data_IF_675588465517
#
_entry.id   IF_675588465517
#
_cell.length_a   1.000
_cell.length_b   1.000
_cell.length_c   1.000
_cell.angle_alpha   90.00
_cell.angle_beta   90.00
_cell.angle_gamma   90.00
#
_symmetry.space_group_name_H-M   'P 1'
#
loop_
_entity.id
_entity.type
_entity.pdbx_description
1 polymer ?
#
# COMPACT_ATOMS: atom_id res chain seq x y z
N UNK A 1 -4.04 24.90 0.12
CA UNK A 1 -3.89 25.01 1.40
C UNK A 1 -2.47 24.22 2.33
N UNK A 2 -2.91 23.07 2.02
CA UNK A 2 -1.65 21.75 2.92
C UNK A 2 -0.46 21.99 2.25
N UNK A 3 -0.21 22.56 0.52
CA UNK A 3 1.03 22.55 -0.10
C UNK A 3 1.74 23.70 0.28
N UNK A 4 0.58 24.52 0.37
CA UNK A 4 1.12 26.21 0.54
C UNK A 4 1.77 26.12 2.24
N UNK A 5 1.64 25.46 3.09
CA UNK A 5 1.82 25.36 4.46
C UNK A 5 3.45 24.57 4.52
N UNK A 6 3.30 23.84 3.79
CA UNK A 6 4.63 22.58 3.33
C UNK A 6 6.17 23.87 3.05
N UNK A 7 5.57 24.62 1.93
CA UNK A 7 6.60 25.35 2.02
C UNK A 7 7.16 25.93 2.63
N UNK A 8 6.52 26.66 3.76
CA UNK A 8 6.28 27.24 4.77
C UNK A 8 7.66 26.33 5.61
N UNK A 9 7.36 25.33 5.34
CA UNK A 9 7.83 24.30 6.59
C UNK A 9 9.33 24.25 6.31
N UNK A 10 8.85 23.72 4.77
CA UNK A 10 10.44 22.97 4.27
C UNK A 10 10.08 23.18 2.56
N UNK A 11 11.11 23.83 1.81
CA UNK A 11 10.86 24.27 0.58
C UNK A 11 11.20 23.02 -0.75
N UNK A 12 12.01 22.33 -0.15
CA UNK A 12 12.06 21.16 -0.88
C UNK A 12 10.99 20.23 -0.62
N UNK A 13 10.18 19.97 0.18
CA UNK A 13 8.93 19.12 0.64
C UNK A 13 7.73 18.81 -0.73
N UNK A 14 8.45 17.77 -1.58
CA UNK A 14 6.65 17.44 -1.92
C UNK A 14 6.03 16.92 -1.56
N UNK A 15 4.36 17.46 -1.92
CA UNK A 15 3.17 17.08 -1.61
C UNK A 15 2.42 16.57 -2.81
N UNK A 16 2.47 15.14 -2.77
CA UNK A 16 1.54 14.39 -3.80
C UNK A 16 0.29 14.09 -2.89
N UNK A 17 -0.80 14.37 -3.92
CA UNK A 17 -1.92 13.97 -3.31
C UNK A 17 -2.89 12.52 -3.94
N UNK A 18 -3.69 11.89 -3.41
CA UNK A 18 -4.66 10.66 -3.76
C UNK A 18 -5.83 10.33 -2.94
N UNK A 19 -6.57 8.88 -2.98
CA UNK A 19 -7.38 8.42 -2.40
C UNK A 19 -6.76 7.18 -2.16
N UNK A 20 -7.24 6.18 -0.90
CA UNK A 20 -7.50 5.53 -0.77
C UNK A 20 -8.78 5.25 -0.78
N UNK A 21 -9.52 3.82 -2.02
CA UNK A 21 -10.75 3.94 -2.93
C UNK A 21 -10.96 2.52 -2.15
N UNK A 22 -12.01 3.01 -1.14
CA UNK A 22 -12.80 1.45 -0.78
C UNK A 22 -13.95 0.87 -1.25
N UNK A 23 -13.66 -0.03 -2.31
CA UNK A 23 -14.06 -0.83 -2.95
C UNK A 23 -15.58 -0.54 -2.72
N UNK A 24 -16.02 -0.03 -4.17
CA UNK A 24 -18.04 -0.47 -3.48
C UNK A 24 -18.01 -0.54 -5.08
N UNK A 25 -19.36 -0.92 -5.48
CA UNK A 25 -20.04 -1.45 -6.70
C UNK A 25 -19.98 -0.29 -7.60
N UNK A 26 -19.95 1.37 -7.25
CA UNK A 26 -20.20 2.46 -7.78
C UNK A 26 -18.68 3.02 -8.11
N UNK A 27 -17.43 2.54 -7.70
CA UNK A 27 -15.48 2.44 -7.61
C UNK A 27 -15.58 3.00 -9.26
N UNK A 28 -16.10 1.75 -9.97
CA UNK A 28 -15.35 1.71 -11.13
C UNK A 28 -16.23 2.98 -12.16
N UNK A 29 -17.62 3.45 -12.13
CA UNK A 29 -18.12 4.97 -12.99
C UNK A 29 -17.40 5.91 -12.17
N UNK A 30 -16.90 6.02 -10.92
CA UNK A 30 -16.38 7.24 -10.75
C UNK A 30 -15.24 7.59 -11.05
N UNK A 31 -14.27 6.06 -11.10
CA UNK A 31 -12.85 6.20 -11.64
C UNK A 31 -12.82 6.25 -13.28
N UNK A 32 -13.69 6.13 -13.76
CA UNK A 32 -13.86 6.11 -14.88
C UNK A 32 -14.27 8.05 -15.53
N UNK A 33 -15.06 8.57 -14.80
CA UNK A 33 -15.24 9.57 -14.52
C UNK A 33 -14.33 10.80 -13.80
N UNK A 34 -13.36 10.23 -13.60
CA UNK A 34 -12.43 10.55 -12.88
C UNK A 34 -12.88 11.66 -11.39
N UNK A 35 -14.05 11.25 -10.76
CA UNK A 35 -14.56 11.97 -9.75
C UNK A 35 -13.75 11.40 -8.50
N UNK A 36 -13.52 10.58 -8.54
CA UNK A 36 -12.37 10.13 -7.34
C UNK A 36 -10.74 10.17 -7.60
N UNK A 37 -9.88 11.09 -7.47
CA UNK A 37 -8.34 11.42 -7.91
C UNK A 37 -7.64 9.89 -7.63
N UNK A 38 -6.76 9.29 -8.35
CA UNK A 38 -5.56 8.45 -8.19
C UNK A 38 -4.44 9.18 -7.68
N UNK A 39 -3.56 8.57 -7.61
CA UNK A 39 -2.48 9.03 -7.10
C UNK A 39 -1.39 9.33 -7.66
N UNK A 40 -1.33 11.34 -7.15
CA UNK A 40 -1.13 12.37 -8.02
C UNK A 40 -1.28 12.30 -9.37
N UNK A 41 -2.71 11.86 -9.94
CA UNK A 41 -3.45 11.87 -11.23
C UNK A 41 -2.58 10.93 -11.67
N UNK A 42 -1.94 9.79 -11.92
CA UNK A 42 -0.99 9.05 -12.30
C UNK A 42 -1.59 8.06 -12.74
N UNK A 43 -1.65 6.71 -13.64
CA UNK A 43 -2.42 5.62 -13.71
C UNK A 43 -2.69 4.61 -12.29
N UNK A 44 -1.82 4.96 -11.06
CA UNK A 44 -1.78 4.43 -10.12
C UNK A 44 -3.31 4.76 -9.49
N UNK A 45 -4.02 3.57 -8.42
CA UNK A 45 -5.03 3.98 -7.72
C UNK A 45 -4.82 2.91 -5.97
N UNK A 46 -4.90 3.49 -5.39
CA UNK A 46 -4.66 2.60 -3.76
C UNK A 46 -6.09 2.28 -3.55
N UNK A 47 -6.11 0.92 -3.85
CA UNK A 47 -7.46 0.27 -3.43
C UNK A 47 -7.73 -0.74 -2.05
N UNK A 48 -8.71 -0.55 -1.35
CA UNK A 48 -8.43 -1.00 -0.47
C UNK A 48 -10.19 -1.61 -0.60
N UNK A 49 -10.30 -2.96 0.28
CA UNK A 49 -11.35 -4.17 0.24
C UNK A 49 -11.47 -4.38 1.74
N UNK A 50 -12.99 -4.50 2.11
CA UNK A 50 -13.07 -4.98 3.22
C UNK A 50 -12.01 -6.26 3.91
N UNK A 51 -11.76 -6.53 5.26
CA UNK A 51 -10.54 -7.51 5.97
C UNK A 51 -11.49 -9.03 5.12
N UNK A 52 -12.29 -8.90 5.05
CA UNK A 52 -13.45 -10.26 4.89
C UNK A 52 -13.90 -10.46 3.34
N UNK A 53 -13.60 -9.56 2.43
CA UNK A 53 -13.77 -10.01 1.13
C UNK A 53 -13.17 -10.96 0.58
N UNK A 54 -14.10 -12.17 0.06
CA UNK A 54 -13.51 -13.14 -0.83
C UNK A 54 -12.62 -12.44 -1.42
N UNK A 55 -11.77 -14.01 -2.01
CA UNK A 55 -10.89 -13.40 -2.67
C UNK A 55 -11.40 -13.05 -4.36
N UNK A 56 -12.49 -14.30 -4.37
CA UNK A 56 -12.80 -13.96 -6.00
C UNK A 56 -13.84 -12.67 -6.34
N UNK A 57 -14.04 -11.80 -4.84
CA UNK A 57 -14.24 -10.68 -5.37
C UNK A 57 -13.31 -9.20 -5.38
N UNK A 58 -12.03 -9.61 -4.53
CA UNK A 58 -10.86 -9.07 -4.73
C UNK A 58 -10.24 -8.93 -6.13
N UNK A 59 -10.08 -10.25 -6.83
CA UNK A 59 -9.86 -10.93 -8.03
C UNK A 59 -10.93 -9.90 -8.70
N UNK A 60 -12.10 -10.20 -9.24
CA UNK A 60 -12.99 -9.69 -10.33
C UNK A 60 -12.42 -8.04 -9.96
N UNK A 61 -12.93 -7.83 -8.99
CA UNK A 61 -12.76 -5.74 -8.43
C UNK A 61 -11.37 -5.81 -9.14
N UNK A 62 -9.97 -6.15 -8.60
CA UNK A 62 -8.75 -5.49 -9.86
C UNK A 62 -9.30 -6.03 -11.23
N UNK A 63 -9.42 -6.94 -11.58
CA UNK A 63 -9.76 -7.15 -12.80
C UNK A 63 -9.61 -5.70 -14.25
N UNK A 64 -11.55 -5.52 -13.11
CA UNK A 64 -12.09 -4.80 -13.93
C UNK A 64 -11.78 -3.19 -13.66
N UNK A 65 -10.71 -2.81 -12.39
CA UNK A 65 -9.74 -1.53 -12.91
C UNK A 65 -8.75 -1.48 -13.53
N UNK A 66 -8.16 -2.49 -13.14
CA UNK A 66 -6.90 -2.77 -14.78
C UNK A 66 -7.68 -2.89 -16.20
N UNK A 67 -8.78 -3.34 -16.61
CA UNK A 67 -9.44 -2.74 -17.86
C UNK A 67 -10.14 -1.35 -17.72
N UNK A 68 -9.89 -0.27 -16.88
CA UNK A 68 -10.21 1.19 -17.14
C UNK A 68 -8.95 1.73 -17.81
N UNK A 69 -7.87 0.78 -17.40
CA UNK A 69 -6.20 1.01 -17.61
C UNK A 69 -5.93 1.77 -16.75
N UNK A 70 -6.21 1.92 -15.26
CA UNK A 70 -5.87 2.00 -13.97
C UNK A 70 -4.90 0.76 -13.32
N UNK A 71 -4.05 1.08 -12.93
CA UNK A 71 -3.13 0.21 -12.47
C UNK A 71 -3.46 -0.09 -10.56
N UNK A 72 -4.00 -0.65 -10.17
CA UNK A 72 -3.71 -0.77 -8.83
C UNK A 72 -2.86 -0.96 -7.62
N UNK A 73 -2.61 -0.36 -6.74
CA UNK A 73 -1.76 -0.71 -5.74
C UNK A 73 -2.63 -1.31 -4.49
N UNK A 74 -2.91 -2.48 -4.19
CA UNK A 74 -3.56 -3.10 -3.32
C UNK A 74 -3.05 -2.96 -1.98
N UNK A 75 -4.22 -1.84 -0.96
CA UNK A 75 -3.85 -1.03 0.21
C UNK A 75 -3.51 -2.07 1.15
N UNK A 76 -2.62 -2.13 2.02
CA UNK A 76 -2.38 -2.96 3.75
C UNK A 76 -2.51 -4.38 3.24
N UNK A 77 -2.13 -5.38 2.35
CA UNK A 77 -2.65 -7.08 1.91
C UNK A 77 -2.91 -7.67 3.03
N UNK A 78 -1.63 -7.55 4.39
CA UNK A 78 -1.78 -8.02 5.43
C UNK A 78 -3.12 -7.80 6.44
N UNK A 79 -3.83 -7.30 5.93
CA UNK A 79 -5.07 -7.23 6.49
C UNK A 79 -6.21 -8.21 5.85
N UNK A 80 -6.58 -8.79 4.76
CA UNK A 80 -7.04 -9.37 3.93
C UNK A 80 -7.32 -11.19 4.17
N UNK A 81 -8.08 -11.77 5.06
CA UNK A 81 -8.05 -13.09 5.43
C UNK A 81 -7.65 -13.89 4.12
N UNK A 82 -8.36 -13.32 2.93
CA UNK A 82 -8.27 -14.06 1.95
C UNK A 82 -6.87 -14.23 1.34
N UNK A 83 -5.66 -13.46 1.53
CA UNK A 83 -4.40 -13.59 1.12
C UNK A 83 -3.80 -13.78 2.06
N UNK A 84 -3.89 -14.54 3.60
CA UNK A 84 -3.54 -15.08 4.45
C UNK A 84 -2.95 -16.57 4.00
N UNK A 85 -1.13 -16.30 4.44
CA UNK A 85 -0.22 -18.09 4.20
C UNK A 85 -0.61 -18.19 2.81
N UNK A 86 -0.97 -17.33 1.55
CA UNK A 86 -1.25 -17.96 0.37
C UNK A 86 -0.90 -17.10 -0.61
N UNK A 87 0.87 -16.98 -0.63
CA UNK A 87 1.45 -16.86 -2.12
C UNK A 87 0.86 -17.04 -3.07
N UNK A 88 0.01 -18.12 -3.18
CA UNK A 88 -0.45 -18.17 -4.43
C UNK A 88 -1.38 -17.22 -5.21
N UNK A 89 -1.86 -16.93 -4.05
CA UNK A 89 -3.19 -15.86 -4.89
C UNK A 89 -2.39 -14.50 -4.63
N UNK A 90 -1.89 -13.94 -3.78
CA UNK A 90 -0.62 -12.44 -3.79
C UNK A 90 -0.35 -12.80 -4.62
N UNK A 91 0.75 -13.48 -5.79
CA UNK A 91 1.04 -13.48 -7.00
C UNK A 91 0.44 -13.59 -8.11
N UNK A 92 -0.61 -14.49 -8.15
CA UNK A 92 -1.99 -13.96 -9.58
C UNK A 92 -2.02 -12.55 -9.36
N UNK A 93 -2.62 -11.99 -8.18
CA UNK A 93 -2.98 -10.52 -8.57
C UNK A 93 -1.52 -9.65 -8.63
N UNK A 94 -0.52 -10.03 -8.59
CA UNK A 94 1.01 -9.51 -9.27
C UNK A 94 0.85 -9.34 -10.50
N UNK A 95 0.89 -11.04 -11.04
CA UNK A 95 0.89 -11.61 -12.79
C UNK A 95 0.26 -10.66 -13.27
N UNK A 96 -1.43 -10.65 -12.86
CA UNK A 96 -2.60 -9.68 -13.27
C UNK A 96 -1.97 -8.11 -13.74
N UNK A 97 -0.96 -7.26 -12.54
CA UNK A 97 -0.45 -6.45 -13.03
C UNK A 97 -1.04 -5.48 -11.81
N UNK A 98 -0.76 -5.86 -10.74
CA UNK A 98 -1.54 -5.37 -9.19
C UNK A 98 -0.05 -4.76 -8.40
N UNK A 99 -0.26 -4.25 -7.85
CA UNK A 99 0.95 -3.95 -6.80
C UNK A 99 0.33 -4.41 -5.39
N UNK A 100 1.13 -4.34 -4.37
CA UNK A 100 1.06 -4.58 -3.26
C UNK A 100 1.53 -3.59 -2.35
N UNK A 101 0.76 -3.10 -1.66
CA UNK A 101 1.11 -2.29 0.15
C UNK A 101 1.16 -2.84 1.16
N UNK A 102 1.99 -2.78 1.88
CA UNK A 102 2.09 -3.12 3.56
C UNK A 102 2.24 -1.91 4.68
N UNK A 103 1.75 -1.93 5.65
CA UNK A 103 1.85 -0.58 6.54
C UNK A 103 3.38 -0.77 7.06
N UNK A 104 3.79 0.18 7.35
CA UNK A 104 4.59 0.11 8.12
C UNK A 104 4.67 -0.56 9.93
N UNK A 105 3.81 0.14 10.57
CA UNK A 105 3.66 -0.69 11.92
C UNK A 105 3.51 -2.01 11.84
N UNK A 106 3.33 -2.51 10.94
CA UNK A 106 2.96 -4.13 10.72
C UNK A 106 4.43 -4.79 10.43
N UNK A 107 5.44 -4.33 10.11
CA UNK A 107 6.82 -4.38 9.71
C UNK A 107 7.73 -4.30 10.86
N UNK A 108 6.79 -3.63 12.13
CA UNK A 108 7.17 -3.45 13.29
C UNK A 108 7.24 -5.39 14.29
N UNK A 109 8.64 -5.23 15.16
CA UNK A 109 8.52 -6.54 15.91
C UNK A 109 7.14 -6.58 16.67
N UNK A 110 6.65 -7.51 16.93
CA UNK A 110 5.61 -7.65 18.00
C UNK A 110 5.55 -7.39 19.60
N UNK A 111 4.80 -6.60 19.76
CA UNK A 111 5.62 -6.27 21.56
C UNK A 111 4.90 -7.90 22.17
N UNK A 112 5.66 -8.11 23.39
CA UNK A 112 5.85 -8.97 24.57
C UNK A 112 4.42 -9.70 24.85
N UNK A 113 3.78 -8.29 25.22
CA UNK A 113 2.10 -8.29 26.09
C UNK A 113 1.52 -7.39 25.22
N UNK A 114 0.02 -7.72 25.05
CA UNK A 114 -0.81 -6.85 24.57
C UNK A 114 -0.99 -6.68 23.32
N UNK A 115 -0.18 -6.99 22.33
CA UNK A 115 0.07 -6.81 21.10
C UNK A 115 -1.32 -7.18 20.09
N UNK A 116 -2.11 -6.09 19.60
CA UNK A 116 -3.55 -6.34 19.06
C UNK A 116 -3.27 -6.81 17.70
N UNK A 117 -1.82 -6.57 17.08
CA UNK A 117 -1.67 -6.54 15.31
C UNK A 117 -1.03 -7.40 15.61
N UNK A 118 -0.75 -8.62 16.05
CA UNK A 118 0.15 -9.71 15.91
C UNK A 118 -0.23 -9.97 14.51
N UNK A 119 -1.16 -10.48 14.34
CA UNK A 119 -1.26 -11.83 12.93
C UNK A 119 -1.36 -10.44 11.77
N UNK A 120 -1.63 -9.57 11.86
CA UNK A 120 -0.94 -8.81 10.62
C UNK A 120 0.99 -8.23 10.41
N UNK A 121 1.27 -8.25 11.65
CA UNK A 121 2.94 -8.45 11.51
C UNK A 121 3.24 -9.58 11.30
N UNK A 122 3.06 -10.70 11.23
CA UNK A 122 3.03 -12.32 10.94
C UNK A 122 2.86 -11.85 9.39
N UNK A 123 1.59 -11.81 9.28
CA UNK A 123 1.66 -11.53 7.32
C UNK A 123 1.97 -11.00 6.94
N UNK A 124 2.47 -10.00 7.31
CA UNK A 124 3.29 -8.94 6.65
C UNK A 124 4.70 -9.11 6.22
N UNK A 125 5.63 -9.98 7.21
CA UNK A 125 6.51 -10.75 7.76
C UNK A 125 6.53 -11.53 6.32
N UNK A 126 5.40 -12.74 5.95
CA UNK A 126 5.37 -13.38 5.37
C UNK A 126 5.48 -12.86 3.93
N UNK A 127 5.11 -11.95 3.52
CA UNK A 127 4.97 -11.25 2.38
C UNK A 127 6.17 -10.57 2.04
N UNK A 128 6.70 -10.17 2.97
CA UNK A 128 8.44 -9.56 2.65
C UNK A 128 9.14 -10.90 2.88
N UNK A 129 9.28 -11.94 3.08
CA UNK A 129 10.20 -13.13 2.55
C UNK A 129 9.59 -14.04 1.44
N UNK A 130 8.80 -13.60 0.79
CA UNK A 130 8.50 -13.74 -0.51
C UNK A 130 8.56 -13.14 -1.50
N UNK A 131 9.44 -12.01 -1.40
CA UNK A 131 9.12 -10.80 -2.17
C UNK A 131 7.80 -10.32 -3.19
N UNK A 132 6.60 -10.45 -1.90
CA UNK A 132 5.68 -10.05 -2.57
C UNK A 132 5.20 -8.75 -2.07
N UNK A 133 5.81 -7.78 -1.74
CA UNK A 133 5.44 -6.34 -1.41
C UNK A 133 6.42 -5.39 -2.34
N UNK A 134 5.29 -4.83 -2.79
CA UNK A 134 6.06 -3.71 -3.46
C UNK A 134 6.06 -1.73 -3.12
N UNK A 135 5.33 -1.78 -2.14
CA UNK A 135 5.48 -0.78 -1.37
C UNK A 135 5.67 -1.00 0.00
N UNK A 136 5.56 0.39 0.85
CA UNK A 136 5.67 0.17 2.44
C UNK A 136 5.16 2.06 2.70
N UNK A 137 3.89 1.89 3.12
CA UNK A 137 3.54 3.30 3.68
C UNK A 137 3.04 3.42 5.25
N UNK A 138 2.70 4.25 5.44
CA UNK A 138 2.44 4.58 6.85
C UNK A 138 0.90 4.09 7.57
N UNK A 139 0.22 4.40 6.47
CA UNK A 139 -1.53 4.64 7.01
C UNK A 139 -1.67 5.44 8.03
N UNK A 140 -0.76 6.34 8.27
CA UNK A 140 -0.59 7.22 9.31
C UNK A 140 -2.50 8.60 9.36
N UNK A 141 -2.98 8.31 10.71
CA UNK A 141 -4.22 8.24 10.79
C UNK A 141 -3.75 10.11 11.80
N UNK A 142 -3.14 9.61 12.73
CA UNK A 142 -2.42 10.46 13.52
C UNK A 142 -1.28 10.75 14.21
N UNK A 143 -0.76 11.49 15.43
CA UNK A 143 0.52 11.06 16.00
C UNK A 143 0.83 10.80 17.27
N UNK A 144 -0.50 10.43 17.46
CA UNK A 144 -0.61 9.91 19.00
C UNK A 144 -0.57 8.10 18.86
N UNK A 145 -1.84 7.47 18.73
CA UNK A 145 -2.42 5.98 18.26
C UNK A 145 -1.86 5.05 16.94
N UNK A 146 -1.60 5.91 15.70
CA UNK A 146 -1.54 5.69 14.55
C UNK A 146 -0.53 6.73 14.05
N UNK A 147 0.64 6.95 14.83
CA UNK A 147 1.63 7.26 13.71
C UNK A 147 2.55 6.62 12.83
N UNK A 148 3.43 7.48 11.74
CA UNK A 148 4.12 6.82 10.78
C UNK A 148 4.73 5.49 10.90
N UNK A 149 5.62 5.11 11.45
CA UNK A 149 6.48 4.54 11.65
C UNK A 149 7.63 4.22 10.63
N UNK A 150 8.19 4.79 9.96
CA UNK A 150 8.56 4.57 8.30
C UNK A 150 10.23 4.52 8.62
N UNK A 151 10.46 5.20 9.95
CA UNK A 151 11.86 5.09 9.96
C UNK A 151 12.13 3.89 10.62
N UNK A 152 11.67 3.10 11.68
CA UNK A 152 11.78 1.87 12.14
C UNK A 152 11.36 0.98 11.53
N UNK A 153 11.02 0.73 10.64
CA UNK A 153 10.48 -0.12 9.35
C UNK A 153 11.36 -0.22 8.18
N UNK A 154 11.80 1.34 7.86
CA UNK A 154 12.44 1.19 6.98
C UNK A 154 14.50 0.20 7.99
N UNK A 155 14.75 0.94 8.53
CA UNK A 155 15.55 0.42 9.34
C UNK A 155 15.41 -1.22 9.51
N UNK A 156 14.41 -1.76 10.13
CA UNK A 156 14.22 -3.21 10.31
C UNK A 156 14.17 -4.32 9.08
N UNK A 157 13.77 -3.52 7.53
CA UNK A 157 13.64 -3.80 6.22
C UNK A 157 15.51 -3.89 5.98
N UNK A 158 16.17 -2.81 6.21
CA UNK A 158 17.43 -2.87 5.53
C UNK A 158 18.05 -3.68 6.54
N UNK A 159 18.35 -4.04 7.60
CA UNK A 159 18.99 -4.88 8.44
C UNK A 159 18.67 -6.29 8.08
N UNK A 160 17.51 -6.56 7.87
CA UNK A 160 16.82 -8.14 7.53
C UNK A 160 16.87 -8.68 6.43
N UNK A 161 16.80 -7.36 5.10
CA UNK A 161 16.52 -7.69 3.60
C UNK A 161 17.52 -6.70 2.29
N UNK A 162 18.54 -6.17 3.31
CA UNK A 162 19.28 -5.62 2.81
C UNK A 162 19.11 -3.84 2.39
N UNK A 163 19.78 -2.98 2.09
CA UNK A 163 19.57 -1.62 2.25
C UNK A 163 19.09 -1.34 0.79
N UNK A 164 19.24 -2.34 -0.07
CA UNK A 164 18.62 -2.09 -1.36
C UNK A 164 17.04 -2.37 -1.84
N UNK A 165 16.76 -3.51 -0.75
CA UNK A 165 15.31 -3.45 -0.78
C UNK A 165 14.23 -2.47 0.14
N UNK A 166 15.03 -2.29 1.57
CA UNK A 166 14.52 -0.79 1.95
C UNK A 166 14.23 -0.14 1.27
N UNK A 167 15.10 0.44 0.24
CA UNK A 167 15.43 1.80 -0.93
C UNK A 167 14.40 1.34 -2.04
N UNK A 168 14.13 0.20 -2.59
CA UNK A 168 13.09 0.22 -3.15
C UNK A 168 11.99 0.14 -3.15
N UNK A 169 11.03 -0.49 -1.24
CA UNK A 169 10.07 -0.24 -1.32
C UNK A 169 9.39 0.66 -0.38
N UNK A 170 10.49 2.17 -0.09
CA UNK A 170 10.39 3.24 0.59
C UNK A 170 10.45 4.36 0.28
N UNK A 171 11.31 4.61 -0.85
CA UNK A 171 11.58 5.22 -2.07
C UNK A 171 11.45 4.94 -3.44
N UNK A 172 12.32 4.69 -4.06
CA UNK A 172 11.97 4.06 -5.37
C UNK A 172 10.94 4.05 -5.85
N UNK A 173 10.12 2.79 -5.33
CA UNK A 173 8.87 2.29 -6.27
C UNK A 173 7.61 3.44 -5.93
N UNK A 174 7.66 3.82 -4.38
CA UNK A 174 6.69 5.63 -4.42
C UNK A 174 7.21 6.28 -5.32
N UNK A 175 8.04 6.16 -5.20
CA UNK A 175 8.33 7.71 -6.53
C UNK A 175 8.23 7.70 -7.68
N UNK A 176 8.24 6.46 -8.30
CA UNK A 176 7.80 5.98 -9.57
C UNK A 176 6.34 5.93 -9.67
N UNK A 177 5.59 5.50 -8.64
CA UNK A 177 4.04 5.70 -8.49
C UNK A 177 3.55 6.83 -8.75
N UNK A 178 4.08 7.93 -7.88
CA UNK A 178 3.96 9.09 -7.71
C UNK A 178 4.31 10.32 -9.31
N UNK A 179 5.49 9.90 -10.21
CA UNK A 179 5.77 10.08 -10.94
C UNK A 179 5.29 9.20 -12.50
N UNK A 180 4.09 8.16 -12.40
CA UNK A 180 3.59 7.73 -13.37
C UNK A 180 4.31 6.58 -14.36
N UNK A 181 5.65 6.04 -13.85
CA UNK A 181 6.45 5.36 -13.83
C UNK A 181 6.28 3.99 -13.72
N UNK A 182 6.68 2.65 -15.17
CA UNK A 182 6.27 1.49 -13.74
C UNK A 182 7.25 1.53 -13.00
N UNK A 183 7.05 0.25 -12.58
CA UNK A 183 7.54 -0.40 -11.00
C UNK A 183 8.36 -1.62 -11.34
#
# INVERSE_FOLDING_TARGET
KVREIAKEVADDLVIAYGAEIYYTSDVLEKLEKKEIPTLNDSRYALIEFSMHTPYREIHTGLSNILMLGITPVIAHIERYDALENNEKRVRELIDMGCYTQINSYHVLKPKLFGERYKFMKKRARYFLERDLVHVVASDMHNLDSRPPYMEQAYDIIAKKYGAKKAKELFVENPRKIIMDQLI
#
